data_IF_416047780791
#
_entry.id   IF_416047780791
#
_cell.length_a   1.000
_cell.length_b   1.000
_cell.length_c   1.000
_cell.angle_alpha   90.00
_cell.angle_beta   90.00
_cell.angle_gamma   90.00
#
_symmetry.space_group_name_H-M   'P 1'
#
loop_
_entity.id
_entity.type
_entity.pdbx_description
1 polymer ?
#
# COMPACT_ATOMS: atom_id res chain seq x y z
N UNK A 1 10.57 39.30 -4.86
CA UNK A 1 9.54 38.97 -5.89
C UNK A 1 9.67 37.02 -5.64
N UNK A 2 9.95 36.36 -4.58
CA UNK A 2 10.42 34.94 -4.36
C UNK A 2 9.89 34.36 -4.76
N UNK A 3 10.74 33.15 -5.63
CA UNK A 3 10.12 31.78 -5.85
C UNK A 3 9.69 31.15 -4.63
N UNK A 4 8.52 30.65 -4.56
CA UNK A 4 8.43 29.76 -3.52
C UNK A 4 8.33 27.99 -4.29
N UNK A 5 10.06 27.16 -3.97
CA UNK A 5 9.66 25.87 -3.97
C UNK A 5 8.88 25.00 -3.27
N UNK A 6 8.16 24.61 -3.95
CA UNK A 6 6.96 23.70 -3.35
C UNK A 6 7.87 22.21 -3.37
N UNK A 7 8.46 21.95 -2.14
CA UNK A 7 8.52 20.45 -1.52
C UNK A 7 7.56 19.58 -1.72
N UNK A 8 8.23 18.12 -2.58
CA UNK A 8 7.49 17.36 -2.74
C UNK A 8 7.90 16.11 -1.62
N UNK A 9 6.70 16.09 -0.24
CA UNK A 9 7.06 15.36 0.63
C UNK A 9 5.70 14.42 0.22
N UNK A 10 6.26 12.99 0.24
CA UNK A 10 4.82 12.36 0.46
C UNK A 10 5.79 10.42 -0.04
N UNK A 11 6.50 10.64 0.68
CA UNK A 11 7.02 9.04 1.22
C UNK A 11 5.58 8.08 1.63
N UNK A 12 4.40 7.50 1.35
CA UNK A 12 4.35 6.59 1.75
C UNK A 12 4.19 5.06 2.13
N UNK A 13 4.86 5.39 3.45
CA UNK A 13 5.25 3.84 4.08
C UNK A 13 4.62 2.45 4.08
N UNK A 14 4.41 1.93 3.87
CA UNK A 14 3.92 0.05 4.33
C UNK A 14 4.38 0.31 5.83
N UNK A 15 4.03 0.65 6.87
CA UNK A 15 4.60 0.61 8.39
C UNK A 15 5.99 1.60 8.34
N UNK A 16 5.69 2.45 9.37
CA UNK A 16 7.04 3.17 9.55
C UNK A 16 6.96 4.72 9.16
N UNK A 17 6.39 5.61 9.20
CA UNK A 17 7.29 7.07 9.10
C UNK A 17 8.33 7.34 10.02
N UNK A 18 9.53 7.18 9.50
CA UNK A 18 11.10 7.71 9.94
C UNK A 18 10.93 8.98 10.31
N UNK A 19 10.82 9.49 11.44
CA UNK A 19 11.16 10.60 11.71
C UNK A 19 12.88 11.15 12.11
N UNK A 20 12.94 12.13 11.97
CA UNK A 20 14.01 12.42 12.41
C UNK A 20 15.11 13.03 13.67
N UNK A 21 15.76 11.67 14.19
CA UNK A 21 16.45 11.79 15.28
C UNK A 21 17.16 10.44 15.40
N UNK A 22 17.84 10.00 14.28
CA UNK A 22 19.10 8.56 14.75
C UNK A 22 20.12 8.95 15.33
N UNK A 23 19.98 8.99 16.42
CA UNK A 23 20.70 9.46 17.36
C UNK A 23 20.51 8.38 18.63
N UNK A 24 21.56 7.56 18.86
CA UNK A 24 21.34 6.41 20.43
C UNK A 24 20.07 5.69 20.22
N UNK A 25 19.71 4.53 19.33
CA UNK A 25 19.29 3.18 19.76
C UNK A 25 20.24 2.04 18.97
N UNK A 26 21.97 1.89 18.81
CA UNK A 26 21.98 0.84 18.46
C UNK A 26 22.15 -0.29 19.54
N UNK A 27 21.59 -1.20 19.46
CA UNK A 27 21.36 -2.69 19.55
C UNK A 27 20.31 -3.84 20.31
N UNK A 28 20.72 -4.75 18.66
CA UNK A 28 19.79 -5.52 18.21
C UNK A 28 19.39 -5.07 17.06
N UNK A 29 19.95 -5.22 15.55
CA UNK A 29 19.82 -5.38 14.18
C UNK A 29 18.45 -5.54 13.65
N UNK A 30 17.65 -5.12 13.85
CA UNK A 30 15.96 -5.75 13.95
C UNK A 30 15.79 -6.11 12.27
N UNK A 31 15.87 -7.69 12.10
CA UNK A 31 16.11 -8.27 10.95
C UNK A 31 14.78 -7.73 10.00
N UNK A 32 13.83 -7.05 10.39
CA UNK A 32 12.86 -6.47 9.66
C UNK A 32 13.72 -5.52 8.75
N UNK A 33 14.30 -4.44 9.16
CA UNK A 33 14.95 -4.03 7.73
C UNK A 33 15.89 -4.49 6.50
N UNK A 34 16.52 -5.97 7.19
CA UNK A 34 16.70 -6.77 6.20
C UNK A 34 15.75 -6.59 5.08
N UNK A 35 14.38 -7.32 5.11
CA UNK A 35 13.57 -7.18 4.42
C UNK A 35 13.01 -6.34 3.77
N UNK A 36 13.49 -5.18 3.86
CA UNK A 36 12.34 -3.70 3.30
C UNK A 36 13.27 -3.52 2.21
N UNK A 37 12.31 -3.11 0.79
CA UNK A 37 12.50 -2.91 -0.43
C UNK A 37 11.89 -1.45 -0.74
N UNK A 38 12.46 -0.92 -1.72
CA UNK A 38 11.84 0.10 -2.08
C UNK A 38 11.30 -0.26 -3.41
N UNK A 39 10.06 -0.15 -3.74
CA UNK A 39 9.09 -0.36 -4.76
C UNK A 39 8.93 0.72 -5.70
N UNK A 40 9.24 0.82 -6.91
CA UNK A 40 8.70 2.16 -7.66
C UNK A 40 7.58 1.23 -8.41
N UNK A 41 6.89 2.51 -8.77
CA UNK A 41 5.62 2.08 -10.21
C UNK A 41 5.27 3.49 -10.01
N UNK A 42 5.31 3.90 -11.58
CA UNK A 42 5.66 5.05 -12.45
C UNK A 42 6.30 5.84 -11.71
N UNK A 43 5.41 6.87 -10.91
CA UNK A 43 5.80 7.90 -10.13
C UNK A 43 5.81 7.53 -8.70
N UNK A 44 5.46 6.97 -8.59
CA UNK A 44 4.98 6.24 -7.09
C UNK A 44 6.14 5.29 -6.21
N UNK A 45 6.88 5.76 -5.35
CA UNK A 45 7.40 4.86 -4.60
C UNK A 45 6.62 4.20 -3.09
N UNK A 46 7.14 3.11 -2.81
CA UNK A 46 6.38 2.69 -1.92
C UNK A 46 7.79 1.80 -0.90
N UNK A 47 7.89 1.63 0.14
CA UNK A 47 8.23 0.61 0.96
C UNK A 47 7.61 -0.51 1.66
N UNK A 48 8.21 -1.45 0.82
CA UNK A 48 7.30 -3.19 1.21
C UNK A 48 8.53 -3.73 1.86
N UNK A 49 7.62 -4.61 3.04
CA UNK A 49 8.58 -5.48 3.75
C UNK A 49 7.94 -6.88 2.44
N UNK A 50 9.44 -7.84 1.66
CA UNK A 50 9.23 -8.12 1.13
C UNK A 50 8.24 -9.80 1.75
N UNK A 51 8.52 -10.45 2.72
CA UNK A 51 7.81 -11.35 2.95
C UNK A 51 6.62 -11.11 3.62
N UNK A 52 6.10 -10.05 3.82
CA UNK A 52 4.42 -9.70 3.88
C UNK A 52 4.05 -9.49 2.92
N UNK A 53 4.61 -8.77 1.90
CA UNK A 53 4.02 -8.56 0.81
C UNK A 53 3.78 -9.64 0.23
N UNK A 54 4.29 -10.80 -0.23
CA UNK A 54 4.32 -11.66 -0.60
C UNK A 54 3.44 -13.08 0.15
N UNK A 55 3.21 -12.65 1.14
CA UNK A 55 1.98 -13.30 1.88
C UNK A 55 0.45 -12.35 1.90
N UNK A 56 0.62 -10.65 1.81
CA UNK A 56 -0.55 -10.35 1.35
C UNK A 56 -0.94 -10.65 -0.03
N UNK A 57 0.16 -10.65 -1.47
CA UNK A 57 -0.50 -10.91 -2.70
C UNK A 57 -0.70 -12.52 -3.14
N UNK A 58 -0.16 -13.58 -2.50
CA UNK A 58 -1.04 -14.51 -2.43
C UNK A 58 -2.30 -15.23 -2.01
N UNK A 59 -2.36 -14.50 -0.31
CA UNK A 59 -3.72 -14.20 0.23
C UNK A 59 -4.85 -13.12 -0.82
N UNK A 60 -4.16 -12.51 -1.35
CA UNK A 60 -5.38 -11.59 -2.21
C UNK A 60 -5.66 -12.28 -3.42
N UNK A 61 -5.11 -13.21 -3.75
CA UNK A 61 -5.42 -14.29 -5.00
C UNK A 61 -6.08 -15.57 -4.59
N UNK A 62 -5.74 -15.83 -3.20
CA UNK A 62 -6.67 -17.13 -2.71
C UNK A 62 -8.34 -16.76 -3.20
N UNK A 63 -8.77 -17.67 -2.81
CA UNK A 63 -10.60 -17.91 -2.88
C UNK A 63 -10.96 -17.15 -1.75
N UNK A 64 -9.98 -17.34 -0.16
CA UNK A 64 -10.52 -16.51 0.73
C UNK A 64 -10.03 -15.25 1.32
N UNK A 65 -9.47 -14.43 0.21
CA UNK A 65 -9.09 -13.25 0.49
C UNK A 65 -10.36 -12.59 -0.08
N UNK A 66 -10.61 -12.27 0.57
CA UNK A 66 -12.19 -11.00 0.48
C UNK A 66 -11.64 -9.57 0.72
N UNK A 67 -11.50 -9.61 -0.35
CA UNK A 67 -10.92 -7.93 -0.96
C UNK A 67 -12.65 -6.90 -1.60
N UNK A 68 -12.83 -6.27 -1.02
CA UNK A 68 -13.96 -5.85 -2.01
C UNK A 68 -13.43 -4.32 -2.51
N UNK A 69 -14.07 -4.25 -3.88
CA UNK A 69 -13.98 -3.65 -4.88
C UNK A 69 -15.34 -2.20 -5.19
N UNK A 70 -14.84 -1.76 -5.31
CA UNK A 70 -16.40 -0.58 -6.37
C UNK A 70 -16.14 -0.27 -7.18
N UNK A 71 -16.77 -0.96 -7.93
CA UNK A 71 -17.11 -0.26 -9.50
C UNK A 71 -17.19 1.04 -9.34
N UNK A 72 -16.65 1.79 -10.32
CA UNK A 72 -16.79 3.23 -10.62
C UNK A 72 -17.00 3.88 -11.78
N UNK A 73 -16.93 2.57 -13.26
CA UNK A 73 -17.40 2.99 -14.09
C UNK A 73 -18.91 2.92 -14.41
N UNK A 74 -19.47 3.12 -13.44
CA UNK A 74 -21.03 2.53 -13.39
C UNK A 74 -21.76 3.91 -12.51
N UNK A 75 -22.14 4.57 -12.70
CA UNK A 75 -24.09 5.64 -12.13
C UNK A 75 -24.91 4.44 -11.90
N UNK A 76 -25.58 4.40 -10.27
CA UNK A 76 -24.80 4.95 -9.11
C UNK A 76 -23.66 3.41 -9.29
N UNK A 77 -22.11 4.26 -7.98
CA UNK A 77 -20.98 3.27 -7.96
C UNK A 77 -21.81 1.56 -7.53
N UNK A 78 -20.79 0.70 -7.47
CA UNK A 78 -21.40 -0.78 -7.29
C UNK A 78 -20.47 -1.29 -6.07
N UNK A 79 -20.79 -2.25 -4.92
CA UNK A 79 -19.68 -2.69 -4.76
C UNK A 79 -19.82 -4.45 -5.65
N UNK A 80 -18.53 -4.87 -6.34
CA UNK A 80 -18.35 -5.99 -6.75
C UNK A 80 -17.17 -6.62 -6.15
N UNK A 81 -17.35 -8.38 -6.24
CA UNK A 81 -16.15 -8.80 -6.06
C UNK A 81 -15.67 -8.57 -7.41
N UNK A 82 -13.84 -9.02 -6.95
CA UNK A 82 -12.80 -9.72 -8.16
C UNK A 82 -13.41 -10.46 -8.72
N UNK A 83 -14.71 -11.65 -8.58
CA UNK A 83 -15.09 -12.63 -9.16
C UNK A 83 -15.92 -12.22 -10.25
N UNK A 84 -16.49 -10.88 -10.60
CA UNK A 84 -17.64 -10.43 -11.24
C UNK A 84 -16.13 -10.39 -12.64
N UNK A 85 -17.05 -10.91 -13.40
CA UNK A 85 -16.32 -10.73 -14.79
C UNK A 85 -16.24 -9.23 -15.55
N UNK A 86 -15.70 -8.54 -14.65
CA UNK A 86 -15.21 -6.95 -15.13
C UNK A 86 -14.11 -6.76 -15.93
N UNK A 87 -13.52 -6.03 -16.76
CA UNK A 87 -12.13 -5.83 -17.44
C UNK A 87 -11.20 -5.64 -16.78
N UNK A 88 -10.83 -4.72 -16.26
CA UNK A 88 -10.85 -4.53 -14.64
C UNK A 88 -10.55 -5.03 -13.86
N UNK A 89 -11.56 -6.28 -13.02
CA UNK A 89 -10.80 -6.82 -12.16
C UNK A 89 -9.95 -7.49 -12.78
N UNK A 90 -9.91 -8.50 -13.99
CA UNK A 90 -9.46 -9.33 -14.93
C UNK A 90 -7.89 -9.05 -14.76
N UNK A 91 -7.91 -7.58 -15.38
CA UNK A 91 -6.35 -6.67 -15.20
C UNK A 91 -5.90 -7.06 -13.89
N UNK A 92 -6.17 -6.41 -12.90
CA UNK A 92 -6.38 -6.49 -11.64
C UNK A 92 -5.19 -8.18 -11.15
N UNK A 93 -5.90 -8.75 -11.20
CA UNK A 93 -5.54 -10.47 -11.01
C UNK A 93 -4.36 -10.73 -12.46
N UNK A 94 -4.73 -10.07 -12.98
CA UNK A 94 -3.06 -10.44 -14.10
C UNK A 94 -1.84 -9.20 -13.36
N UNK A 95 -2.03 -8.65 -13.04
CA UNK A 95 -1.00 -7.76 -12.44
C UNK A 95 -0.62 -8.10 -10.84
N UNK A 96 -1.37 -8.72 -9.80
CA UNK A 96 -0.68 -9.32 -8.73
C UNK A 96 -0.61 -10.74 -9.33
N UNK A 97 -0.61 -11.27 -9.90
CA UNK A 97 -0.15 -12.44 -10.16
C UNK A 97 1.28 -12.51 -11.35
N UNK A 98 1.27 -10.98 -11.83
CA UNK A 98 2.47 -10.68 -12.01
C UNK A 98 3.54 -10.26 -10.66
N UNK A 99 3.07 -9.71 -9.84
CA UNK A 99 4.07 -8.74 -8.87
C UNK A 99 4.15 -10.40 -7.92
N UNK A 100 3.72 -11.33 -7.65
CA UNK A 100 3.84 -12.91 -7.03
C UNK A 100 4.84 -13.28 -7.73
N UNK A 101 5.08 -13.13 -9.23
CA UNK A 101 6.57 -13.49 -9.63
C UNK A 101 7.28 -12.91 -9.68
N UNK A 102 7.52 -11.65 -9.23
CA UNK A 102 8.71 -11.02 -8.61
C UNK A 102 9.02 -11.38 -7.30
N UNK A 103 7.86 -11.59 -6.20
CA UNK A 103 8.26 -11.57 -5.08
C UNK A 103 8.24 -12.56 -4.69
N UNK A 104 8.59 -14.38 -4.97
CA UNK A 104 8.88 -15.46 -5.06
C UNK A 104 9.59 -15.75 -4.12
N UNK A 105 9.53 -16.54 -2.52
CA UNK A 105 10.47 -16.68 -1.66
C UNK A 105 11.90 -17.47 -1.90
N UNK A 106 11.92 -17.52 -3.50
CA UNK A 106 13.70 -18.05 -4.04
C UNK A 106 14.04 -16.98 -4.45
N UNK A 107 13.48 -15.92 -4.76
CA UNK A 107 14.22 -14.66 -5.08
C UNK A 107 15.02 -13.80 -3.92
N UNK A 108 14.90 -14.06 -2.81
CA UNK A 108 15.49 -13.54 -1.34
C UNK A 108 16.82 -13.92 -1.41
N UNK A 109 17.52 -14.68 -2.27
CA UNK A 109 19.02 -15.11 -2.27
C UNK A 109 19.47 -14.59 -3.92
N UNK A 110 19.18 -14.14 -5.28
CA UNK A 110 19.30 -13.57 -6.34
C UNK A 110 20.51 -12.49 -6.29
N UNK A 111 21.44 -13.03 -5.85
CA UNK A 111 22.34 -11.84 -6.46
C UNK A 111 23.02 -12.75 -8.45
N UNK A 112 21.31 -12.30 -9.05
CA UNK A 112 21.74 -13.02 -10.01
C UNK A 112 20.78 -11.96 -11.54
N UNK A 113 20.99 -10.93 -11.42
CA UNK A 113 20.69 -9.96 -12.88
C UNK A 113 22.25 -9.19 -12.71
N UNK A 114 23.27 -10.29 -13.35
CA UNK A 114 23.94 -10.04 -14.35
C UNK A 114 23.62 -10.37 -16.06
N UNK A 115 23.64 -9.06 -16.23
CA UNK A 115 23.39 -8.87 -17.84
C UNK A 115 24.80 -9.17 -18.49
N UNK A 116 24.74 -10.44 -19.24
CA UNK A 116 25.72 -11.28 -20.09
C UNK A 116 26.32 -9.95 -20.67
N UNK A 117 28.19 -10.54 -20.00
CA UNK A 117 28.83 -10.07 -20.80
C UNK A 117 30.74 -11.32 -20.80
N UNK A 118 30.24 -12.50 -21.70
CA UNK A 118 31.64 -13.17 -21.91
C UNK A 118 32.72 -12.67 -21.80
N UNK A 119 33.64 -12.60 -20.71
CA UNK A 119 34.88 -13.56 -20.92
C UNK A 119 35.81 -13.74 -20.01
N UNK A 120 36.17 -14.85 -19.56
CA UNK A 120 36.88 -15.65 -19.06
C UNK A 120 38.54 -15.01 -18.64
N UNK A 121 38.52 -15.14 -16.90
CA UNK A 121 39.89 -16.26 -16.64
C UNK A 121 39.76 -16.31 -14.59
N UNK A 122 40.47 -17.31 -14.49
CA UNK A 122 40.86 -17.98 -13.42
C UNK A 122 41.53 -16.79 -12.50
N UNK A 123 41.24 -16.71 -11.27
CA UNK A 123 42.17 -16.88 -9.84
C UNK A 123 41.36 -16.03 -8.18
N UNK A 124 41.63 -17.44 -7.81
CA UNK A 124 41.83 -17.35 -6.25
C UNK A 124 41.57 -15.90 -5.23
N UNK A 125 41.08 -15.82 -4.69
CA UNK A 125 41.24 -15.51 -3.23
C UNK A 125 40.22 -14.73 -2.34
N UNK A 126 39.98 -15.28 -0.87
CA UNK A 126 38.80 -14.61 -0.20
C UNK A 126 39.26 -13.51 0.53
N UNK A 127 37.74 -12.94 0.21
CA UNK A 127 37.56 -11.58 0.75
C UNK A 127 36.20 -11.48 1.60
N UNK A 128 36.28 -11.15 2.87
CA UNK A 128 35.31 -10.77 3.77
C UNK A 128 33.92 -10.26 3.06
N UNK A 129 32.96 -10.98 3.93
CA UNK A 129 31.65 -10.57 3.10
C UNK A 129 31.37 -9.28 4.09
N UNK A 130 31.71 -8.05 3.26
CA UNK A 130 31.08 -7.03 3.38
C UNK A 130 29.36 -7.13 3.50
N UNK A 131 28.61 -7.02 4.87
CA UNK A 131 27.63 -6.73 4.92
C UNK A 131 26.99 -5.74 4.05
N UNK A 132 27.07 -5.70 2.76
CA UNK A 132 26.31 -4.44 2.02
C UNK A 132 25.13 -5.10 2.44
N UNK A 133 24.17 -4.24 2.91
CA UNK A 133 22.72 -3.91 2.88
C UNK A 133 22.47 -3.07 1.68
N UNK A 134 22.61 -3.67 0.44
CA UNK A 134 21.81 -3.46 -0.80
C UNK A 134 20.17 -2.71 -0.62
N UNK A 135 20.49 -2.31 -0.35
CA UNK A 135 18.89 -1.73 -0.38
C UNK A 135 18.04 -1.37 -1.86
N UNK A 136 18.08 -2.70 -2.01
CA UNK A 136 17.01 -3.27 -3.56
C UNK A 136 16.36 -2.07 -3.73
N UNK A 137 15.60 -1.93 -5.04
CA UNK A 137 14.94 -1.26 -5.51
C UNK A 137 14.60 -1.98 -6.79
N UNK A 138 13.28 -2.25 -6.04
CA UNK A 138 12.06 -3.04 -7.31
C UNK A 138 11.49 -1.92 -8.50
N UNK A 139 11.81 -1.75 -9.70
CA UNK A 139 10.49 -0.95 -10.53
C UNK A 139 9.90 -1.94 -11.38
N UNK A 140 8.34 -1.67 -10.62
CA UNK A 140 7.50 -2.48 -11.76
C UNK A 140 7.29 -1.50 -12.55
N UNK A 141 7.17 -0.43 -12.76
CA UNK A 141 6.77 0.46 -13.66
C UNK A 141 6.23 -0.22 -15.10
N UNK A 142 7.04 -0.95 -15.59
CA UNK A 142 7.22 -1.68 -17.26
C UNK A 142 5.85 -3.04 -16.70
N UNK A 143 5.59 -3.02 -15.34
CA UNK A 143 4.86 -4.33 -15.10
C UNK A 143 3.17 -3.77 -15.46
N UNK A 144 3.22 -2.66 -15.61
CA UNK A 144 2.09 -1.94 -15.77
C UNK A 144 1.34 -0.77 -16.83
N UNK A 145 2.62 -1.05 -17.58
CA UNK A 145 2.46 0.29 -18.34
C UNK A 145 1.31 0.22 -19.60
N UNK A 146 0.90 -1.57 -19.91
CA UNK A 146 0.06 -1.78 -20.85
C UNK A 146 -1.02 -2.30 -20.29
N UNK A 147 -0.87 -2.22 -19.11
CA UNK A 147 -2.62 -2.28 -18.08
C UNK A 147 -3.24 -1.32 -18.25
N UNK A 148 -4.92 -1.40 -18.49
CA UNK A 148 -5.51 -0.38 -17.85
C UNK A 148 -6.17 -0.59 -16.53
N UNK A 149 -5.07 -1.05 -15.67
CA UNK A 149 -5.31 -0.72 -14.54
C UNK A 149 -4.78 0.46 -14.10
N UNK A 150 -5.22 1.49 -13.13
CA UNK A 150 -5.13 3.05 -13.05
C UNK A 150 -4.16 2.54 -11.66
N UNK A 151 -3.51 4.01 -11.26
CA UNK A 151 -2.79 4.23 -9.75
C UNK A 151 -3.68 4.28 -8.86
N UNK A 152 -4.89 5.01 -8.78
CA UNK A 152 -5.39 4.99 -8.14
C UNK A 152 -5.94 3.33 -7.54
N UNK A 153 -6.51 2.50 -8.22
CA UNK A 153 -6.97 1.06 -7.74
C UNK A 153 -5.86 0.39 -7.57
N UNK A 154 -4.43 0.46 -8.11
CA UNK A 154 -3.75 -0.33 -7.28
C UNK A 154 -2.89 0.49 -6.34
N UNK A 155 -3.13 1.36 -5.77
CA UNK A 155 -2.59 2.49 -4.49
C UNK A 155 -3.59 1.43 -3.76
N UNK A 156 -5.05 1.51 -3.82
CA UNK A 156 -6.09 0.82 -3.19
C UNK A 156 -5.83 -0.58 -2.14
N UNK A 157 -5.39 -1.19 -3.63
CA UNK A 157 -4.88 -2.98 -3.08
C UNK A 157 -3.47 -2.87 -2.47
N UNK A 158 -2.49 -2.14 -3.44
CA UNK A 158 -1.08 -1.95 -2.31
C UNK A 158 -1.09 -1.69 -0.89
N UNK A 159 -1.89 -0.57 -0.43
CA UNK A 159 -2.13 0.00 0.89
C UNK A 159 -3.09 -0.77 1.98
N UNK A 160 -3.93 -1.58 1.18
CA UNK A 160 -4.12 -2.93 2.44
C UNK A 160 -5.73 -2.40 2.64
N UNK A 161 -6.23 -1.23 2.05
CA UNK A 161 -7.81 -0.89 2.04
C UNK A 161 -8.34 -1.87 1.73
N UNK A 162 -9.48 -1.89 2.74
CA UNK A 162 -10.68 -2.71 2.72
C UNK A 162 -11.58 -2.79 1.63
N UNK A 163 -11.70 -1.58 0.80
CA UNK A 163 -12.71 -1.13 0.00
C UNK A 163 -11.06 -0.80 -1.11
N UNK A 164 -11.65 -1.35 -2.64
CA UNK A 164 -10.52 -0.58 -3.47
C UNK A 164 -11.44 -0.39 -4.71
N UNK A 165 -11.26 0.89 -5.02
CA UNK A 165 -11.78 1.67 -6.45
C UNK A 165 -11.52 1.03 -7.18
N UNK A 166 -12.18 0.73 -8.62
CA UNK A 166 -12.31 -0.15 -9.58
C UNK A 166 -12.72 -0.04 -11.12
N UNK A 167 -12.15 0.81 -11.68
CA UNK A 167 -12.21 1.47 -13.03
C UNK A 167 -10.84 1.29 -14.34
N UNK A 168 -11.20 1.33 -15.29
CA UNK A 168 -10.36 1.16 -16.49
C UNK A 168 -9.88 2.66 -16.67
N UNK A 169 -8.66 3.11 -17.34
CA UNK A 169 -8.44 4.25 -18.13
C UNK A 169 -9.52 5.02 -18.97
N UNK A 170 -10.05 4.31 -19.32
CA UNK A 170 -11.12 4.97 -20.48
C UNK A 170 -12.47 5.71 -19.26
N UNK A 171 -12.82 5.09 -18.49
CA UNK A 171 -13.85 5.24 -17.33
C UNK A 171 -12.76 6.27 -16.37
N UNK A 172 -12.01 6.62 -16.53
CA UNK A 172 -11.47 8.52 -15.89
C UNK A 172 -12.40 9.14 -15.46
N UNK A 173 -12.85 10.17 -16.48
CA UNK A 173 -13.91 10.96 -15.83
C UNK A 173 -15.03 10.23 -15.14
N UNK A 174 -15.79 9.30 -15.80
CA UNK A 174 -16.65 8.51 -14.50
C UNK A 174 -16.46 8.49 -13.13
N UNK A 175 -14.95 8.03 -13.21
CA UNK A 175 -14.63 7.62 -11.94
C UNK A 175 -14.37 9.04 -10.71
N UNK A 176 -14.15 10.20 -11.75
CA UNK A 176 -13.73 11.63 -11.43
C UNK A 176 -15.52 11.97 -10.79
N UNK A 177 -16.32 12.03 -11.78
CA UNK A 177 -17.53 12.22 -11.67
C UNK A 177 -18.23 11.24 -10.03
N UNK A 178 -18.18 10.55 -10.23
CA UNK A 178 -18.67 9.78 -8.75
C UNK A 178 -17.66 10.03 -7.56
N UNK A 179 -16.57 10.34 -7.94
CA UNK A 179 -16.02 10.60 -6.69
C UNK A 179 -16.06 12.11 -6.11
N UNK A 180 -16.55 12.83 -7.12
CA UNK A 180 -16.53 14.35 -7.00
C UNK A 180 -17.42 15.05 -6.76
N UNK A 181 -18.71 14.33 -7.03
CA UNK A 181 -19.78 14.81 -7.14
C UNK A 181 -20.93 14.53 -5.82
N UNK A 182 -20.69 13.08 -5.63
CA UNK A 182 -21.14 12.56 -4.27
C UNK A 182 -20.52 12.64 -2.94
N UNK A 183 -21.53 12.53 -2.41
CA UNK A 183 -20.81 12.55 -0.73
C UNK A 183 -20.44 11.24 -0.90
N UNK A 184 -19.16 11.06 0.29
CA UNK A 184 -18.09 10.06 0.63
C UNK A 184 -18.33 9.93 2.04
N UNK A 185 -18.22 8.92 2.28
CA UNK A 185 -17.45 8.38 3.70
C UNK A 185 -15.82 7.98 4.10
N UNK A 186 -15.31 9.07 4.72
CA UNK A 186 -14.09 8.94 5.27
C UNK A 186 -14.40 8.19 6.19
N UNK A 187 -13.29 7.15 6.15
CA UNK A 187 -12.79 6.35 7.34
C UNK A 187 -11.89 6.90 7.84
N UNK A 188 -11.02 6.79 9.28
CA UNK A 188 -9.98 7.19 9.52
C UNK A 188 -9.76 6.58 10.09
N UNK A 189 -8.41 5.92 10.42
CA UNK A 189 -7.59 5.48 11.32
C UNK A 189 -6.70 6.26 12.20
N UNK A 190 -7.09 6.28 13.52
CA UNK A 190 -5.95 7.27 14.22
C UNK A 190 -5.34 6.74 15.50
N UNK A 191 -3.99 6.91 15.64
CA UNK A 191 -3.56 5.96 16.51
C UNK A 191 -2.86 7.61 17.27
N UNK A 192 -2.10 6.52 18.50
CA UNK A 192 -0.82 7.45 19.55
C UNK A 192 -0.23 7.01 19.85
N UNK A 193 0.83 7.19 19.82
CA UNK A 193 2.23 6.34 19.95
C UNK A 193 2.61 6.67 21.61
N UNK A 194 3.22 5.64 21.87
CA UNK A 194 4.10 5.75 23.84
C UNK A 194 4.62 7.02 24.06
N UNK A 195 5.60 7.49 23.15
CA UNK A 195 6.45 9.01 23.32
C UNK A 195 5.77 9.87 24.01
N UNK A 196 4.49 10.16 23.44
CA UNK A 196 3.09 11.19 23.76
C UNK A 196 3.32 11.17 25.35
N UNK A 197 3.69 12.21 26.08
CA UNK A 197 3.72 12.05 27.54
C UNK A 197 3.13 12.65 28.10
N UNK A 198 1.99 13.39 27.18
CA UNK A 198 0.81 13.89 27.36
C UNK A 198 -0.62 13.30 27.07
N UNK A 199 -1.31 13.11 27.74
CA UNK A 199 -3.32 12.45 27.42
C UNK A 199 -3.48 13.17 26.56
N UNK A 200 -2.83 14.98 26.70
CA UNK A 200 -3.80 16.11 25.68
C UNK A 200 -3.48 16.03 23.86
N UNK A 201 -2.16 14.97 23.91
CA UNK A 201 -2.00 14.96 22.52
C UNK A 201 -3.15 14.51 21.49
N UNK A 202 -3.26 15.39 20.23
CA UNK A 202 -4.39 14.63 19.50
C UNK A 202 -4.07 13.46 18.57
N UNK A 203 -4.30 12.34 18.30
CA UNK A 203 -4.37 11.40 17.74
C UNK A 203 -3.91 11.60 16.36
N UNK A 204 -3.21 11.05 16.01
CA UNK A 204 -2.08 10.80 14.60
C UNK A 204 -3.23 10.20 13.40
N UNK A 205 -2.82 10.55 12.04
CA UNK A 205 -3.69 9.69 11.44
C UNK A 205 -2.67 8.80 10.85
N UNK A 206 -3.12 7.48 11.03
CA UNK A 206 -2.26 6.39 10.27
C UNK A 206 -2.60 6.09 9.02
N UNK A 207 -3.73 6.14 8.51
CA UNK A 207 -4.30 5.89 7.14
C UNK A 207 -6.22 6.72 7.04
N UNK A 208 -6.36 6.74 6.18
CA UNK A 208 -7.40 6.93 5.62
C UNK A 208 -7.96 6.49 4.43
N UNK A 209 -9.00 6.27 3.74
CA UNK A 209 -9.47 5.86 3.14
C UNK A 209 -11.28 6.39 2.25
N UNK A 210 -11.85 6.09 1.16
CA UNK A 210 -13.09 7.05 1.74
C UNK A 210 -14.31 5.71 0.54
N UNK A 211 -15.04 6.29 0.65
CA UNK A 211 -16.47 5.18 0.30
C UNK A 211 -17.58 5.68 -0.34
N UNK A 212 -18.10 5.73 -1.45
CA UNK A 212 -19.42 6.30 -1.77
C UNK A 212 -20.38 6.42 -0.70
N UNK A 213 -20.87 7.32 -0.39
CA UNK A 213 -22.16 7.26 1.04
C UNK A 213 -23.04 6.27 0.89
N UNK A 214 -23.50 6.15 -0.45
CA UNK A 214 -24.69 4.92 -0.73
C UNK A 214 -24.14 3.38 -0.55
N UNK A 215 -22.35 3.29 -0.66
CA UNK A 215 -22.23 2.07 -0.18
C UNK A 215 -21.25 1.95 1.17
N UNK A 216 -21.58 2.71 1.83
CA UNK A 216 -21.54 2.82 3.24
C UNK A 216 -22.43 3.35 4.48
N UNK A 217 -23.64 2.82 4.47
CA UNK A 217 -24.68 3.34 5.12
C UNK A 217 -24.59 3.04 6.84
N UNK A 218 -23.96 2.07 6.75
CA UNK A 218 -23.15 1.45 8.15
C UNK A 218 -22.32 1.69 8.50
N UNK A 219 -21.32 2.32 7.86
CA UNK A 219 -20.49 3.22 8.67
C UNK A 219 -19.05 2.38 9.09
N UNK A 220 -18.90 2.13 9.94
CA UNK A 220 -18.10 0.96 11.07
C UNK A 220 -18.69 0.00 11.30
N UNK A 221 -19.81 -0.36 11.05
CA UNK A 221 -20.48 -1.39 11.36
C UNK A 221 -20.78 -2.33 10.31
N UNK A 222 -20.14 -1.99 8.71
CA UNK A 222 -20.36 -2.65 7.49
C UNK A 222 -19.38 -4.01 7.63
N UNK A 223 -19.47 -4.89 7.18
CA UNK A 223 -18.82 -6.14 7.41
C UNK A 223 -17.18 -6.29 7.10
N UNK A 224 -16.95 -5.53 5.93
CA UNK A 224 -15.95 -5.45 5.77
C UNK A 224 -15.11 -4.10 6.27
N UNK A 225 -15.72 -3.24 7.02
CA UNK A 225 -15.12 -2.44 8.13
C UNK A 225 -14.81 -3.17 9.17
N UNK A 226 -15.75 -3.87 9.92
CA UNK A 226 -15.32 -4.78 11.30
C UNK A 226 -14.25 -5.86 10.88
N UNK A 227 -14.37 -6.46 9.53
CA UNK A 227 -13.34 -7.47 9.27
C UNK A 227 -11.44 -6.71 8.95
N UNK A 228 -11.46 -5.02 8.54
CA UNK A 228 -10.60 -4.60 8.55
C UNK A 228 -9.91 -4.09 9.66
N UNK A 229 -10.77 -3.56 10.75
CA UNK A 229 -10.71 -3.36 12.31
C UNK A 229 -9.95 -4.26 13.07
N UNK A 230 -10.55 -6.13 13.23
CA UNK A 230 -9.95 -6.84 13.84
C UNK A 230 -8.59 -7.49 12.94
N UNK A 231 -8.26 -7.29 11.70
CA UNK A 231 -7.03 -7.32 11.43
C UNK A 231 -6.07 -6.34 11.47
N UNK A 232 -6.54 -5.00 12.13
CA UNK A 232 -5.13 -3.83 12.12
C UNK A 232 -5.64 -3.53 13.48
N UNK A 233 -6.28 -4.22 14.87
CA UNK A 233 -6.43 -4.84 15.71
C UNK A 233 -5.40 -6.13 16.03
N UNK A 234 -5.52 -7.20 15.59
CA UNK A 234 -4.22 -7.85 15.55
C UNK A 234 -2.99 -7.48 15.36
N UNK A 235 -2.28 -6.50 14.48
CA UNK A 235 -1.03 -6.07 13.69
C UNK A 235 -1.05 -5.33 15.24
N UNK A 236 -1.98 -3.96 15.76
CA UNK A 236 -1.77 -3.06 17.05
C UNK A 236 -1.35 -3.75 18.40
N UNK A 237 -2.31 -5.22 18.15
CA UNK A 237 -2.01 -5.73 19.25
C UNK A 237 0.07 -6.53 19.22
N UNK A 238 0.30 -6.63 17.84
CA UNK A 238 1.76 -7.21 17.92
C UNK A 238 2.61 -5.86 18.23
N UNK A 239 2.54 -4.41 18.11
CA UNK A 239 3.28 -3.57 18.66
C UNK A 239 2.68 -2.29 19.54
N UNK A 240 2.12 -3.09 20.39
CA UNK A 240 2.11 -2.39 21.31
C UNK A 240 2.86 -1.73 22.33
N UNK A 241 4.29 -1.76 22.23
CA UNK A 241 5.56 -1.20 22.58
C UNK A 241 6.19 -0.13 22.00
N UNK A 242 5.06 0.44 20.80
CA UNK A 242 5.36 1.66 19.64
C UNK A 242 4.06 2.14 19.87
N UNK A 243 3.00 1.91 20.03
CA UNK A 243 1.13 2.37 20.10
C UNK A 243 0.42 1.97 21.33
N UNK A 244 0.21 3.11 21.94
CA UNK A 244 -0.88 2.92 22.92
C UNK A 244 -2.06 3.06 23.04
N UNK A 245 -2.37 3.63 21.76
CA UNK A 245 -4.09 3.04 21.54
C UNK A 245 -4.31 3.81 19.79
N UNK A 246 -5.50 3.07 19.32
CA UNK A 246 -5.94 3.29 17.98
C UNK A 246 -7.31 3.26 18.23
N UNK A 247 -8.23 4.02 17.11
CA UNK A 247 -9.65 4.25 17.20
C UNK A 247 -9.29 4.40 15.50
N UNK A 248 -10.74 3.89 15.10
CA UNK A 248 -11.41 4.41 13.84
C UNK A 248 -12.57 5.06 14.06
N UNK A 249 -12.58 6.21 13.09
CA UNK A 249 -13.77 7.70 13.05
C UNK A 249 -13.89 7.35 11.57
N UNK A 250 -15.83 7.85 11.46
CA UNK A 250 -16.37 7.94 10.07
C UNK A 250 -16.90 8.70 10.09
N UNK A 251 -16.52 9.71 8.96
CA UNK A 251 -17.18 11.16 8.89
C UNK A 251 -17.63 11.32 7.46
N UNK A 252 -18.58 12.26 7.27
CA UNK A 252 -19.32 12.68 5.99
C UNK A 252 -18.49 13.16 5.23
N UNK A 253 -18.26 13.29 4.11
CA UNK A 253 -17.27 14.43 3.53
C UNK A 253 -17.96 14.97 2.58
N UNK A 254 -18.08 16.24 2.28
CA UNK A 254 -18.52 16.65 0.63
C UNK A 254 -17.54 16.28 -0.37
N UNK A 255 -18.10 16.26 -1.65
CA UNK A 255 -17.89 15.95 -2.75
C UNK A 255 -16.83 17.16 -2.97
N UNK A 256 -15.49 16.52 -3.28
CA UNK A 256 -14.27 17.29 -3.37
C UNK A 256 -13.92 17.21 -4.95
N UNK A 257 -13.13 18.31 -5.41
CA UNK A 257 -12.71 17.75 -6.74
C UNK A 257 -11.31 16.80 -6.26
N UNK A 258 -11.29 15.91 -6.80
CA UNK A 258 -10.15 14.33 -6.95
C UNK A 258 -9.40 15.16 -8.73
N UNK A 259 -8.15 14.58 -8.19
CA UNK A 259 -7.33 14.54 -9.61
C UNK A 259 -6.84 13.19 -9.18
N UNK A 260 -7.39 12.16 -10.32
CA UNK A 260 -6.60 11.02 -10.14
C UNK A 260 -5.78 10.78 -11.59
#
# INVERSE_FOLDING_TARGET
MGAVEGHCEGAVVCGVKVGDKMDAAVEGESTIFQQLRVMVIQDMIYLVNVEEFAAYISWSLSPDGKQFFVDLEQDPPKMISIRDESSAAKELVSVQKLFSSVFTSECINCDALEGHGKDNRQSTESSSVEHSQVFEVVDLSSCIQNSQITIPTLNGWLLGYPVVYLFDRDHIPDAIYNLSTKPLHLFRVLVRRNSSQSNSLPLEELTSFSVPYDLSMDGRNEPWAEAFWVELQAKWERCKQVWRSMQMEVNECYPQAIAL
#
